data_IF_211202174085
#
_entry.id   IF_211202174085
#
_cell.length_a   1.000
_cell.length_b   1.000
_cell.length_c   1.000
_cell.angle_alpha   90.00
_cell.angle_beta   90.00
_cell.angle_gamma   90.00
#
_symmetry.space_group_name_H-M   'P 1'
#
loop_
_entity.id
_entity.type
_entity.pdbx_description
1 polymer ?
#
# COMPACT_ATOMS: atom_id res chain seq x y z
N UNK A 1 28.41 -0.79 -28.64
CA UNK A 1 27.43 -1.50 -29.12
C UNK A 1 26.26 -0.64 -28.34
N UNK A 2 24.98 -0.27 -28.90
CA UNK A 2 24.09 0.10 -28.59
C UNK A 2 23.34 -1.07 -28.67
N UNK A 3 22.91 -1.21 -27.17
CA UNK A 3 21.74 -2.45 -26.39
C UNK A 3 20.66 -1.19 -26.99
N UNK A 4 19.50 -1.61 -28.08
CA UNK A 4 18.37 -0.91 -28.20
C UNK A 4 17.72 -1.74 -26.80
N UNK A 5 17.65 -1.21 -25.99
CA UNK A 5 16.63 -1.78 -24.58
C UNK A 5 15.35 -1.34 -25.04
N UNK A 6 14.70 -2.37 -25.83
CA UNK A 6 13.21 -2.28 -26.45
C UNK A 6 12.24 -1.83 -25.24
N UNK A 7 11.75 -0.84 -24.80
CA UNK A 7 10.96 -0.39 -23.40
C UNK A 7 9.29 -0.75 -24.22
N UNK A 8 8.97 -1.55 -23.27
CA UNK A 8 7.34 -1.94 -23.01
C UNK A 8 6.61 -1.24 -23.39
N UNK A 9 5.58 -1.35 -24.14
CA UNK A 9 4.54 -0.37 -24.08
C UNK A 9 2.70 -0.74 -23.65
N UNK A 10 3.02 -1.79 -23.15
CA UNK A 10 2.06 -2.32 -22.40
C UNK A 10 2.34 -2.69 -20.95
N UNK A 11 1.57 -2.80 -19.95
CA UNK A 11 1.12 -3.56 -18.71
C UNK A 11 1.17 -4.92 -18.60
N UNK A 12 1.83 -5.41 -17.64
CA UNK A 12 1.18 -6.80 -17.26
C UNK A 12 1.52 -6.81 -15.59
N UNK A 13 -0.01 -7.29 -15.21
CA UNK A 13 0.02 -7.34 -13.56
C UNK A 13 -1.26 -8.70 -13.04
N UNK A 14 -1.87 -8.86 -12.08
CA UNK A 14 -2.64 -9.70 -11.72
C UNK A 14 -3.64 -9.05 -11.20
N UNK A 15 -5.02 -8.84 -11.22
CA UNK A 15 -6.14 -8.48 -10.27
C UNK A 15 -7.10 -9.94 -9.95
N UNK A 16 -7.06 -10.31 -8.41
CA UNK A 16 -7.24 -11.11 -7.72
C UNK A 16 -7.17 -12.82 -8.16
N UNK A 17 -5.64 -12.83 -8.51
CA UNK A 17 -5.82 -14.01 -9.72
C UNK A 17 -5.67 -13.92 -10.68
N UNK A 18 -6.38 -12.92 -11.28
CA UNK A 18 -6.33 -12.90 -12.85
C UNK A 18 -5.23 -12.05 -13.78
N UNK A 19 -4.74 -12.57 -14.66
CA UNK A 19 -4.05 -12.30 -15.32
C UNK A 19 -4.59 -11.21 -16.31
N UNK A 20 -3.99 -9.45 -16.30
CA UNK A 20 -3.89 -8.51 -17.09
C UNK A 20 -2.85 -8.22 -17.83
N UNK A 21 -3.05 -8.23 -19.16
CA UNK A 21 -2.22 -7.45 -20.02
C UNK A 21 -3.11 -6.16 -20.92
N UNK A 22 -2.43 -4.86 -20.60
CA UNK A 22 -3.37 -4.03 -20.73
C UNK A 22 -1.97 -2.83 -21.82
N UNK A 23 -2.80 -2.98 -22.90
CA UNK A 23 -1.90 -2.38 -24.34
C UNK A 23 -2.36 -1.10 -24.37
N UNK A 24 -3.18 -0.56 -23.86
CA UNK A 24 -3.98 0.57 -24.25
C UNK A 24 -4.11 1.66 -23.09
N UNK A 25 -2.80 1.37 -22.43
CA UNK A 25 -3.16 1.98 -20.71
C UNK A 25 -2.94 3.77 -20.84
N UNK A 26 -3.63 4.12 -20.45
CA UNK A 26 -3.63 6.05 -20.36
C UNK A 26 -2.98 6.06 -19.09
N UNK A 27 -1.62 7.14 -18.60
CA UNK A 27 -0.96 7.04 -17.38
C UNK A 27 -1.58 7.72 -16.48
N UNK A 28 -3.06 8.60 -17.07
CA UNK A 28 -3.61 9.77 -16.21
C UNK A 28 -4.40 8.41 -15.29
N UNK A 29 -5.04 7.08 -15.79
CA UNK A 29 -5.51 6.18 -14.73
C UNK A 29 -4.81 5.84 -13.78
N UNK A 30 -6.05 6.47 -12.84
CA UNK A 30 -5.20 5.87 -11.23
C UNK A 30 -6.18 3.99 -11.42
N UNK A 31 -5.68 3.17 -10.66
CA UNK A 31 -5.60 2.52 -10.34
C UNK A 31 -6.91 2.04 -10.05
N UNK A 32 -7.25 2.71 -9.05
CA UNK A 32 -8.80 2.63 -8.64
C UNK A 32 -10.32 2.87 -9.62
N UNK A 33 -9.39 4.10 -10.73
CA UNK A 33 -10.28 4.42 -11.98
C UNK A 33 -10.70 2.46 -12.85
N UNK A 34 -9.51 2.28 -13.09
CA UNK A 34 -9.31 1.23 -13.56
C UNK A 34 -10.34 -0.17 -13.04
N UNK A 35 -9.96 -0.22 -11.56
CA UNK A 35 -11.07 -1.38 -11.49
C UNK A 35 -12.36 -0.93 -11.05
N UNK A 36 -12.94 0.20 -11.50
CA UNK A 36 -14.03 0.30 -11.38
C UNK A 36 -14.60 0.69 -12.54
N UNK A 37 -14.40 0.79 -13.22
CA UNK A 37 -14.67 1.19 -14.72
C UNK A 37 -14.29 0.63 -15.77
N UNK A 38 -13.01 0.25 -15.62
CA UNK A 38 -12.55 -1.03 -16.76
C UNK A 38 -12.75 -2.59 -16.41
N UNK A 39 -12.30 -2.62 -15.13
CA UNK A 39 -12.80 -4.58 -14.60
C UNK A 39 -14.32 -4.71 -13.69
N UNK A 40 -14.81 -3.32 -13.92
CA UNK A 40 -16.02 -3.51 -13.12
C UNK A 40 -16.05 -4.22 -11.86
N UNK A 41 -15.00 -4.04 -10.60
CA UNK A 41 -14.37 -4.77 -9.82
C UNK A 41 -14.91 -3.31 -8.60
N UNK A 42 -16.24 -2.81 -7.85
CA UNK A 42 -16.49 -1.69 -7.82
C UNK A 42 -16.59 -1.82 -5.90
N UNK A 43 -15.90 -2.85 -5.60
CA UNK A 43 -15.71 -3.14 -4.00
C UNK A 43 -14.88 -2.25 -3.39
N UNK A 44 -13.75 -1.63 -4.53
CA UNK A 44 -12.83 -0.44 -3.77
C UNK A 44 -13.61 0.39 -3.88
N UNK A 45 -13.83 1.73 -3.69
CA UNK A 45 -15.00 2.78 -3.04
C UNK A 45 -13.90 4.19 -3.73
N UNK A 46 -14.53 4.92 -4.34
CA UNK A 46 -13.50 6.42 -4.55
C UNK A 46 -14.55 7.19 -2.88
N UNK A 47 -13.89 8.02 -2.37
CA UNK A 47 -14.10 8.71 -0.80
C UNK A 47 -13.67 10.15 -1.06
N UNK A 48 -12.80 10.36 -1.19
CA UNK A 48 -12.06 11.66 -0.73
C UNK A 48 -10.90 12.36 -2.00
N UNK A 49 -10.08 11.38 -3.05
CA UNK A 49 -9.50 11.16 -4.16
C UNK A 49 -8.06 11.64 -3.84
N UNK A 50 -7.75 11.77 -2.46
CA UNK A 50 -6.66 12.31 -2.10
C UNK A 50 -5.71 11.66 -0.97
N UNK A 51 -6.42 10.39 -0.71
CA UNK A 51 -5.69 9.20 0.15
C UNK A 51 -5.84 9.38 1.50
N UNK A 52 -6.78 10.35 2.12
CA UNK A 52 -7.08 10.58 3.61
C UNK A 52 -8.11 9.64 3.86
N UNK A 53 -9.21 9.02 3.04
CA UNK A 53 -9.90 8.54 4.01
C UNK A 53 -10.16 6.78 3.39
N UNK A 54 -9.32 6.12 2.85
CA UNK A 54 -8.87 4.73 3.02
C UNK A 54 -10.23 4.00 2.55
N UNK A 55 -10.85 4.51 2.04
CA UNK A 55 -12.09 3.86 1.70
C UNK A 55 -11.80 2.94 0.25
N UNK A 56 -10.45 3.74 -0.69
CA UNK A 56 -10.41 3.13 -2.01
C UNK A 56 -8.68 1.94 -1.63
N UNK A 57 -8.45 1.72 -0.62
CA UNK A 57 -7.76 0.92 -0.09
C UNK A 57 -7.62 -0.47 -0.62
N UNK A 58 -6.48 -1.06 -1.25
CA UNK A 58 -6.04 -2.31 -1.91
C UNK A 58 -5.03 -2.84 -1.48
N UNK A 59 -4.51 -3.85 -1.74
CA UNK A 59 -3.53 -4.81 -1.28
C UNK A 59 -2.58 -5.08 -2.48
N UNK A 60 -1.13 -4.68 -3.02
CA UNK A 60 -0.37 -4.82 -3.82
C UNK A 60 0.53 -5.70 -3.09
N UNK A 61 0.83 -7.19 -3.76
CA UNK A 61 2.11 -7.67 -3.53
C UNK A 61 3.24 -7.95 -4.69
N UNK A 62 4.31 -8.39 -4.40
CA UNK A 62 5.18 -8.55 -5.34
C UNK A 62 6.61 -9.14 -5.10
N UNK A 63 7.20 -10.03 -5.62
CA UNK A 63 8.22 -10.56 -5.43
C UNK A 63 9.41 -9.67 -5.49
N UNK A 64 10.06 -9.59 -4.02
CA UNK A 64 11.28 -8.66 -4.00
C UNK A 64 12.64 -9.47 -4.22
N UNK A 65 12.53 -11.24 -3.74
CA UNK A 65 13.83 -11.41 -3.98
C UNK A 65 13.17 -13.15 -4.42
N UNK A 66 13.74 -13.18 -6.31
CA UNK A 66 13.65 -14.39 -6.75
C UNK A 66 14.49 -15.71 -5.93
N UNK A 67 15.35 -15.60 -5.47
CA UNK A 67 15.84 -16.67 -4.38
C UNK A 67 15.22 -17.19 -3.56
N UNK A 68 14.85 -16.51 -2.74
CA UNK A 68 14.15 -16.55 -1.36
C UNK A 68 12.71 -17.35 -1.77
N UNK A 69 12.30 -16.57 -3.09
CA UNK A 69 10.94 -16.66 -3.24
C UNK A 69 9.53 -15.24 -2.40
N UNK A 70 10.87 -14.42 -1.68
CA UNK A 70 9.94 -13.44 -0.69
C UNK A 70 9.17 -12.72 -1.42
N UNK A 71 8.17 -12.60 -0.82
CA UNK A 71 7.11 -11.49 -1.42
C UNK A 71 6.64 -10.66 -0.25
N UNK A 72 6.72 -9.47 -0.89
CA UNK A 72 6.40 -8.06 0.06
C UNK A 72 4.79 -7.32 -0.20
N UNK A 73 3.97 -7.71 0.29
CA UNK A 73 2.58 -7.20 0.65
C UNK A 73 2.44 -5.54 1.20
N UNK A 74 1.88 -4.69 0.69
CA UNK A 74 1.38 -3.71 1.00
C UNK A 74 0.11 -3.53 0.68
N UNK A 75 -0.21 -2.40 1.94
CA UNK A 75 -1.86 -1.53 1.40
C UNK A 75 -1.44 -0.22 0.88
N UNK A 76 -2.29 -0.11 0.03
CA UNK A 76 -2.13 1.37 -0.80
C UNK A 76 -3.34 2.31 -1.40
N UNK A 77 -3.36 3.55 -1.52
CA UNK A 77 -4.41 3.89 -1.76
C UNK A 77 -4.78 3.98 -3.40
N UNK A 78 -5.68 3.50 -3.61
CA UNK A 78 -5.85 3.11 -5.09
C UNK A 78 -6.40 4.27 -6.14
N UNK A 79 -7.16 5.38 -5.14
CA UNK A 79 -7.28 6.92 -5.93
C UNK A 79 -5.90 7.39 -6.32
N UNK A 80 -4.77 7.15 -5.90
CA UNK A 80 -3.28 8.15 -5.99
C UNK A 80 -2.59 6.71 -6.33
N UNK A 81 -2.47 5.80 -6.68
CA UNK A 81 -1.83 5.18 -7.53
C UNK A 81 -1.75 5.09 -8.96
N UNK A 82 -0.87 5.54 -10.07
CA UNK A 82 -0.92 5.06 -11.17
C UNK A 82 -1.02 3.79 -11.56
N UNK A 83 -1.69 3.89 -12.54
CA UNK A 83 -2.23 2.53 -13.42
C UNK A 83 -1.00 1.40 -13.51
N UNK A 84 0.07 2.37 -14.22
CA UNK A 84 1.28 1.91 -14.84
C UNK A 84 2.54 1.75 -13.59
N UNK A 85 2.22 2.50 -12.14
CA UNK A 85 3.01 1.50 -11.14
C UNK A 85 2.95 0.12 -11.03
N UNK A 86 1.58 -0.56 -10.90
CA UNK A 86 1.27 -2.07 -10.72
C UNK A 86 1.86 -2.83 -11.61
N UNK A 87 2.56 -2.44 -13.01
CA UNK A 87 3.16 -3.40 -13.52
C UNK A 87 4.24 -4.42 -12.41
N UNK A 88 4.33 -5.62 -13.27
CA UNK A 88 4.55 -6.72 -12.19
C UNK A 88 4.48 -7.17 -11.02
N UNK A 89 2.66 -6.54 -10.74
CA UNK A 89 2.67 -6.26 -8.85
C UNK A 89 1.13 -7.18 -9.26
N UNK A 90 0.83 -8.27 -8.01
CA UNK A 90 -0.64 -8.82 -7.61
C UNK A 90 -1.29 -8.18 -6.98
N UNK A 91 -2.29 -7.30 -7.33
CA UNK A 91 -3.48 -5.93 -6.77
C UNK A 91 -4.44 -6.94 -6.48
N UNK A 92 -4.94 -7.04 -5.00
CA UNK A 92 -5.91 -7.58 -4.09
C UNK A 92 -6.99 -6.58 -3.59
N UNK A 93 -8.17 -6.58 -4.44
CA UNK A 93 -9.30 -6.17 -3.66
C UNK A 93 -10.00 -7.03 -2.74
N UNK A 94 -11.43 -6.19 -2.19
CA UNK A 94 -11.97 -6.68 -1.54
C UNK A 94 -12.70 -8.14 -2.08
N UNK A 95 -13.25 -8.03 -3.15
CA UNK A 95 -13.76 -8.91 -3.81
C UNK A 95 -12.54 -10.44 -3.93
N UNK A 96 -11.24 -9.84 -4.26
CA UNK A 96 -10.53 -11.07 -4.44
C UNK A 96 -10.35 -11.83 -2.91
N UNK A 97 -10.46 -10.95 -1.98
CA UNK A 97 -10.63 -11.87 -0.98
C UNK A 97 -11.94 -12.97 -0.30
N UNK A 98 -12.91 -12.74 -1.12
CA UNK A 98 -14.12 -13.76 -0.62
C UNK A 98 -15.40 -13.02 -0.96
N UNK A 99 -16.27 -13.80 -1.48
CA UNK A 99 -17.52 -12.77 -1.69
C UNK A 99 -18.72 -13.98 -1.09
N UNK A 100 -20.26 -13.70 -0.81
CA UNK A 100 -21.32 -13.90 -0.38
C UNK A 100 -21.69 -14.94 -1.63
N UNK A 101 -21.50 -14.64 -2.83
CA UNK A 101 -22.18 -15.62 -3.60
C UNK A 101 -21.25 -16.68 -4.38
N UNK A 102 -20.30 -16.63 -3.62
CA UNK A 102 -19.37 -18.41 -3.59
C UNK A 102 -19.24 -19.00 -2.06
N UNK A 103 -20.02 -18.47 -1.44
CA UNK A 103 -20.05 -18.70 0.52
C UNK A 103 -18.67 -18.64 0.91
N UNK A 104 -17.54 -17.90 0.71
CA UNK A 104 -16.31 -18.36 0.61
C UNK A 104 -15.76 -16.89 1.18
N UNK A 105 -16.57 -16.12 2.25
CA UNK A 105 -15.78 -15.12 2.92
C UNK A 105 -14.52 -15.47 3.65
N UNK A 106 -13.58 -13.98 3.93
CA UNK A 106 -12.61 -14.08 4.22
C UNK A 106 -12.39 -13.78 5.43
N UNK A 107 -11.35 -14.15 6.36
CA UNK A 107 -11.82 -14.06 8.04
C UNK A 107 -12.13 -12.91 8.57
N UNK A 108 -11.26 -11.59 7.81
CA UNK A 108 -11.49 -10.61 7.82
C UNK A 108 -12.50 -9.62 7.43
N UNK A 109 -13.54 -9.96 6.46
CA UNK A 109 -14.52 -9.86 6.63
C UNK A 109 -15.66 -10.62 6.95
N UNK A 110 -15.85 -11.49 7.61
CA UNK A 110 -16.47 -12.46 8.40
C UNK A 110 -16.40 -12.07 9.69
N UNK A 111 -15.48 -11.45 10.28
CA UNK A 111 -15.43 -10.91 12.02
C UNK A 111 -16.02 -9.53 12.15
N UNK A 112 -15.75 -8.42 10.84
CA UNK A 112 -16.34 -7.38 10.88
C UNK A 112 -17.58 -7.30 10.75
N UNK A 113 -18.32 -8.18 9.80
CA UNK A 113 -19.92 -8.30 9.85
C UNK A 113 -20.44 -9.14 11.02
N UNK A 114 -19.61 -10.05 11.73
CA UNK A 114 -20.51 -10.66 12.88
C UNK A 114 -20.33 -10.13 14.26
N UNK A 115 -19.37 -8.31 14.50
CA UNK A 115 -19.52 -7.56 15.24
C UNK A 115 -19.86 -6.21 14.80
N UNK A 116 -20.63 -5.94 14.07
CA UNK A 116 -21.28 -4.81 13.79
C UNK A 116 -20.60 -3.78 13.27
N UNK A 117 -19.37 -4.20 12.60
CA UNK A 117 -18.56 -3.08 11.81
C UNK A 117 -18.83 -2.29 10.96
N UNK A 118 -20.17 -2.65 10.03
CA UNK A 118 -20.99 -2.14 9.22
C UNK A 118 -22.23 -1.58 9.11
N UNK A 119 -22.34 -0.38 8.74
CA UNK A 119 -23.60 0.06 8.46
C UNK A 119 -23.93 0.87 7.72
N UNK A 120 -23.23 2.05 6.62
CA UNK A 120 -23.82 2.17 5.89
C UNK A 120 -22.89 1.50 4.60
N UNK A 121 -21.92 0.83 5.34
CA UNK A 121 -20.55 -0.23 4.44
C UNK A 121 -20.12 0.40 3.83
N UNK A 122 -19.87 2.06 3.32
CA UNK A 122 -19.25 2.48 2.29
C UNK A 122 -17.40 2.63 2.65
N UNK A 123 -16.78 2.63 3.92
CA UNK A 123 -15.61 2.39 4.40
C UNK A 123 -15.58 1.19 4.65
N UNK A 124 -16.18 0.23 4.65
CA UNK A 124 -15.59 -1.52 5.07
C UNK A 124 -14.87 -1.78 4.09
N UNK A 125 -15.00 -2.19 2.93
CA UNK A 125 -14.08 -2.57 1.80
C UNK A 125 -12.46 -1.62 2.04
N UNK A 126 -12.69 -0.79 2.37
CA UNK A 126 -11.14 0.12 2.86
C UNK A 126 -10.50 -0.70 4.12
N UNK A 127 -11.90 -0.64 5.35
CA UNK A 127 -11.42 -1.12 6.49
C UNK A 127 -10.88 -2.72 5.94
N UNK A 128 -11.53 -3.59 6.09
CA UNK A 128 -11.30 -4.80 5.12
C UNK A 128 -10.23 -4.96 5.08
N UNK A 129 -9.57 -4.25 4.04
CA UNK A 129 -8.28 -4.22 3.11
C UNK A 129 -7.31 -3.95 3.85
N UNK A 130 -7.38 -2.59 4.79
CA UNK A 130 -6.02 -2.63 5.60
C UNK A 130 -6.45 -3.51 6.91
N UNK A 131 -7.12 -4.23 7.24
CA UNK A 131 -6.93 -5.56 8.48
C UNK A 131 -6.26 -6.42 8.08
N UNK A 132 -6.53 -6.95 6.30
CA UNK A 132 -6.30 -7.94 5.57
C UNK A 132 -4.49 -7.92 5.42
N UNK A 133 -4.21 -6.36 4.92
CA UNK A 133 -2.51 -6.13 4.72
C UNK A 133 -1.77 -6.72 5.58
N UNK A 134 -2.50 -6.02 7.42
CA UNK A 134 -1.77 -5.94 8.50
C UNK A 134 -1.54 -7.60 8.90
N UNK A 135 -2.49 -7.92 9.00
CA UNK A 135 -2.53 -9.60 9.36
C UNK A 135 -1.79 -10.37 7.80
N UNK A 136 -1.27 -10.14 6.81
CA UNK A 136 -0.70 -10.75 6.25
C UNK A 136 0.31 -10.79 5.70
N UNK A 137 1.18 -9.49 6.60
CA UNK A 137 2.48 -8.91 6.62
C UNK A 137 3.23 -9.22 7.57
N UNK A 138 2.48 -9.87 9.34
CA UNK A 138 3.11 -10.13 10.24
C UNK A 138 2.90 -11.25 10.46
N UNK A 139 3.57 -12.51 11.35
CA UNK A 139 3.30 -13.22 11.89
C UNK A 139 2.30 -13.21 12.92
N UNK A 140 1.23 -13.93 12.92
CA UNK A 140 -0.15 -14.31 14.00
C UNK A 140 0.76 -13.96 15.34
N UNK A 141 1.52 -14.76 15.91
CA UNK A 141 2.42 -15.30 17.27
C UNK A 141 2.45 -13.84 17.19
N UNK A 142 3.38 -12.41 16.71
CA UNK A 142 3.92 -11.31 16.97
C UNK A 142 2.81 -10.05 16.58
N UNK A 143 1.54 -10.58 15.94
CA UNK A 143 0.33 -9.53 15.41
C UNK A 143 -0.14 -8.46 16.86
N UNK A 144 -0.02 -7.45 17.47
CA UNK A 144 -0.10 -6.89 18.53
C UNK A 144 -1.72 -6.07 18.41
N UNK A 145 -2.92 -6.40 19.32
CA UNK A 145 -3.51 -4.60 19.75
C UNK A 145 -2.94 -2.77 18.33
N UNK A 146 -1.44 -3.01 19.02
CA UNK A 146 -1.30 -1.78 18.78
C UNK A 146 -1.51 -1.59 17.18
N UNK A 147 -1.05 -3.24 16.10
CA UNK A 147 -0.25 -2.84 15.43
C UNK A 147 -2.12 -3.01 14.42
N UNK A 148 -3.01 -3.85 14.99
CA UNK A 148 -4.02 -3.49 14.19
C UNK A 148 -5.07 -2.02 14.09
N UNK A 149 -4.73 -1.61 15.54
CA UNK A 149 -5.10 -0.20 15.51
C UNK A 149 -4.10 0.80 14.32
N UNK A 150 -2.85 0.76 14.44
CA UNK A 150 -2.17 1.31 13.69
C UNK A 150 -2.82 1.44 11.74
N UNK A 151 -3.55 -0.25 11.82
CA UNK A 151 -3.87 -0.39 10.22
C UNK A 151 -4.41 0.68 10.01
N UNK A 152 -5.52 1.09 10.70
CA UNK A 152 -6.55 1.77 10.86
C UNK A 152 -6.48 3.64 10.46
N UNK A 153 -4.84 3.67 11.15
CA UNK A 153 -4.86 5.16 10.72
C UNK A 153 -4.90 6.10 9.48
N UNK A 154 -5.25 5.15 8.28
CA UNK A 154 -5.45 6.10 7.24
C UNK A 154 -7.19 5.89 6.64
N UNK A 155 -8.23 5.03 7.90
CA UNK A 155 -9.59 4.70 7.46
C UNK A 155 -10.57 5.36 8.22
N UNK A 156 -11.29 6.32 7.65
CA UNK A 156 -12.48 6.98 7.39
C UNK A 156 -13.68 6.23 7.72
N UNK A 157 -14.44 6.44 9.09
CA UNK A 157 -15.69 5.99 9.30
C UNK A 157 -16.74 6.59 9.96
N UNK A 158 -17.69 7.18 9.40
CA UNK A 158 -18.53 8.80 10.00
C UNK A 158 -19.63 7.66 11.33
N UNK A 159 -20.10 6.29 10.88
CA UNK A 159 -20.92 5.89 10.73
C UNK A 159 -20.70 4.98 12.46
N UNK A 160 -20.15 4.11 12.67
CA UNK A 160 -19.94 3.29 13.54
C UNK A 160 -19.27 3.18 14.79
N UNK A 161 -18.33 4.63 14.91
CA UNK A 161 -17.08 5.25 16.05
C UNK A 161 -16.26 4.51 16.45
N UNK A 162 -16.03 3.74 15.47
CA UNK A 162 -14.78 2.80 15.65
C UNK A 162 -14.80 1.79 16.00
N UNK A 163 -15.73 1.95 17.14
CA UNK A 163 -15.66 0.71 18.54
C UNK A 163 -15.92 -0.73 17.77
N UNK A 164 -17.29 -1.24 16.80
CA UNK A 164 -17.05 -2.49 16.38
C UNK A 164 -16.07 -2.95 15.38
N UNK A 165 -15.43 -1.74 14.50
CA UNK A 165 -14.56 -2.13 13.83
C UNK A 165 -13.15 -2.73 14.66
N UNK A 166 -13.14 -1.81 15.96
CA UNK A 166 -11.53 -2.02 16.97
C UNK A 166 -12.13 -3.86 17.54
N UNK A 167 -13.33 -4.18 18.08
CA UNK A 167 -13.50 -4.89 18.64
C UNK A 167 -13.18 -6.33 17.77
N UNK A 168 -13.43 -6.51 16.03
CA UNK A 168 -13.51 -7.09 15.17
C UNK A 168 -12.24 -7.59 14.96
N UNK A 169 -11.56 -6.33 15.00
CA UNK A 169 -10.05 -6.36 14.64
C UNK A 169 -9.26 -7.64 15.65
N UNK A 170 -9.30 -6.58 16.68
CA UNK A 170 -8.57 -7.25 17.92
C UNK A 170 -8.60 -8.50 18.17
N UNK A 171 -9.80 -9.26 17.55
CA UNK A 171 -9.62 -10.32 17.83
C UNK A 171 -8.63 -11.26 16.77
N UNK A 172 -8.19 -10.59 15.85
CA UNK A 172 -6.47 -11.21 15.55
C UNK A 172 -5.57 -11.28 16.28
N UNK A 173 -5.52 -10.60 17.36
CA UNK A 173 -3.98 -9.85 18.06
C UNK A 173 -3.92 -10.98 19.41
N UNK A 174 -2.25 -11.04 19.81
CA UNK A 174 -1.92 -11.81 19.69
C UNK A 174 -2.05 -12.22 21.75
N UNK A 175 -1.98 -10.73 22.09
CA UNK A 175 -1.88 -10.06 23.49
C UNK A 175 -3.73 -9.93 23.96
N UNK A 176 -4.73 -9.95 22.76
CA UNK A 176 -6.35 -9.96 23.51
C UNK A 176 -6.54 -10.66 25.00
N UNK A 177 -5.93 -11.79 24.71
CA UNK A 177 -6.46 -12.36 26.39
C UNK A 177 -5.54 -11.30 27.63
N UNK A 178 -4.75 -11.00 27.79
CA UNK A 178 -3.65 -9.98 28.96
C UNK A 178 -4.92 -9.22 28.55
N UNK A 179 -6.00 -8.36 27.96
CA UNK A 179 -6.59 -7.08 28.08
C UNK A 179 -7.82 -7.90 28.20
N UNK A 180 -8.61 -8.75 28.08
CA UNK A 180 -9.68 -9.84 28.88
C UNK A 180 -9.53 -9.57 30.34
N UNK A 181 -8.62 -10.34 30.43
CA UNK A 181 -7.90 -10.64 31.83
C UNK A 181 -7.94 -9.08 32.80
N UNK A 182 -7.81 -8.33 32.60
CA UNK A 182 -7.16 -6.93 33.38
C UNK A 182 -8.92 -6.49 33.68
N UNK A 183 -9.70 -6.61 32.62
CA UNK A 183 -10.96 -6.09 32.51
C UNK A 183 -12.58 -7.12 33.35
N UNK A 184 -12.08 -8.24 33.11
CA UNK A 184 -12.99 -9.55 33.81
C UNK A 184 -12.92 -9.20 35.52
N UNK A 185 -12.29 -7.80 35.71
CA UNK A 185 -13.01 -7.60 37.50
C UNK A 185 -13.83 -7.03 37.75
N UNK A 186 -14.68 -6.87 36.70
CA UNK A 186 -16.20 -5.90 36.65
C UNK A 186 -17.19 -7.08 35.89
N UNK A 187 -18.07 -7.68 37.22
CA UNK A 187 -18.85 -8.61 36.82
C UNK A 187 -19.89 -8.71 35.88
N UNK A 188 -20.34 -8.14 35.38
CA UNK A 188 -21.75 -7.46 35.03
C UNK A 188 -22.21 -7.35 33.55
N UNK A 189 -21.03 -6.93 32.43
CA UNK A 189 -21.12 -7.00 31.16
C UNK A 189 -20.56 -7.79 30.51
N UNK A 190 -21.77 -8.65 29.85
CA UNK A 190 -20.89 -9.29 28.61
C UNK A 190 -20.59 -8.58 27.65
N UNK A 191 -19.09 -8.33 27.17
CA UNK A 191 -18.63 -7.37 26.58
C UNK A 191 -18.06 -7.98 24.72
N UNK A 192 -18.40 -7.27 24.23
CA UNK A 192 -17.97 -7.57 22.63
C UNK A 192 -16.67 -8.32 22.34
N UNK A 193 -15.99 -9.02 23.36
CA UNK A 193 -14.84 -9.26 23.83
C UNK A 193 -14.81 -10.67 24.27
N UNK A 194 -16.40 -11.07 24.35
CA UNK A 194 -16.57 -12.64 24.69
C UNK A 194 -16.36 -13.21 23.53
N UNK A 195 -17.14 -12.36 22.25
CA UNK A 195 -16.90 -12.94 20.80
C UNK A 195 -15.90 -13.12 20.68
N UNK A 196 -14.27 -12.45 21.08
CA UNK A 196 -13.29 -12.86 20.46
C UNK A 196 -12.84 -14.10 20.76
N UNK A 197 -13.21 -14.61 22.01
CA UNK A 197 -12.64 -15.90 22.07
C UNK A 197 -12.92 -17.47 21.29
N UNK A 198 -14.08 -16.88 20.85
CA UNK A 198 -14.23 -17.69 19.28
C UNK A 198 -13.33 -17.83 18.50
N UNK A 199 -12.58 -16.93 18.32
CA UNK A 199 -12.20 -16.39 17.18
C UNK A 199 -10.45 -17.04 17.21
N UNK A 200 -10.11 -17.53 18.66
CA UNK A 200 -8.41 -17.39 18.88
C UNK A 200 -8.31 -19.04 18.46
N UNK A 201 -6.77 -18.89 17.41
CA UNK A 201 -6.24 -20.36 16.76
C UNK A 201 -6.60 -20.52 15.80
N UNK A 202 -7.86 -19.51 15.33
CA UNK A 202 -8.56 -20.22 13.38
C UNK A 202 -7.75 -19.63 12.91
N UNK A 203 -7.39 -19.98 11.84
CA UNK A 203 -6.39 -20.11 11.21
C UNK A 203 -6.75 -18.69 9.87
N UNK A 204 -5.76 -17.71 9.37
CA UNK A 204 -6.29 -16.67 8.19
C UNK A 204 -6.12 -17.48 6.92
N UNK A 205 -7.07 -17.09 6.40
CA UNK A 205 -6.95 -17.60 4.82
C UNK A 205 -5.69 -16.97 3.82
N UNK A 206 -4.75 -17.83 3.55
CA UNK A 206 -3.84 -16.77 2.04
C UNK A 206 -4.33 -16.64 1.11
N UNK A 207 -4.28 -15.29 0.40
CA UNK A 207 -4.23 -15.25 -0.99
C UNK A 207 -3.43 -15.78 -1.54
N UNK A 208 -3.22 -16.99 -2.47
CA UNK A 208 -1.94 -17.37 -3.00
C UNK A 208 -1.45 -16.27 -4.13
N UNK A 209 -0.42 -16.09 -4.75
CA UNK A 209 0.58 -15.49 -5.36
C UNK A 209 0.56 -16.50 -6.26
N UNK A 210 0.29 -15.26 -7.53
CA UNK A 210 0.36 -15.97 -8.81
C UNK A 210 2.00 -16.35 -9.60
N UNK A 211 2.10 -17.42 -9.90
CA UNK A 211 3.40 -18.10 -10.12
C UNK A 211 4.11 -17.27 -11.26
N UNK A 212 3.72 -17.22 -11.99
CA UNK A 212 4.03 -16.02 -13.10
C UNK A 212 5.09 -14.68 -12.33
N UNK A 213 4.39 -14.27 -11.85
CA UNK A 213 5.08 -13.11 -10.72
C UNK A 213 6.32 -13.39 -10.39
N UNK A 214 6.47 -14.70 -9.99
CA UNK A 214 7.72 -14.94 -9.01
C UNK A 214 8.95 -14.55 -10.26
N UNK A 215 8.60 -15.51 -11.36
CA UNK A 215 10.10 -15.28 -12.48
C UNK A 215 9.42 -13.72 -13.32
N UNK A 216 8.57 -13.32 -12.79
CA UNK A 216 8.83 -11.14 -13.72
C UNK A 216 10.00 -11.01 -13.13
N UNK A 217 10.78 -10.36 -14.60
CA UNK A 217 11.87 -9.04 -14.19
C UNK A 217 11.25 -7.90 -14.56
N UNK A 218 11.69 -6.95 -13.57
CA UNK A 218 11.08 -5.92 -14.11
C UNK A 218 11.73 -4.78 -15.56
N UNK A 219 11.13 -4.72 -16.41
CA UNK A 219 11.68 -4.22 -17.49
C UNK A 219 11.59 -2.42 -17.70
N UNK A 220 12.07 -1.97 -18.08
CA UNK A 220 11.68 -0.21 -18.65
C UNK A 220 10.55 -0.20 -19.27
N UNK A 221 9.91 0.66 -18.73
CA UNK A 221 8.37 1.03 -19.80
C UNK A 221 8.23 2.19 -20.57
N UNK A 222 7.55 2.62 -21.24
CA UNK A 222 7.30 3.59 -21.98
C UNK A 222 6.10 3.62 -22.66
N UNK A 223 5.05 4.39 -21.83
CA UNK A 223 3.58 4.51 -22.21
C UNK A 223 3.33 5.52 -22.92
N UNK A 224 2.68 6.08 -23.66
CA UNK A 224 2.45 7.12 -24.77
C UNK A 224 1.09 7.13 -24.52
N UNK A 225 0.99 7.90 -23.70
CA UNK A 225 -0.72 8.61 -23.49
C UNK A 225 -1.43 9.46 -24.65
N UNK A 226 -2.63 9.46 -24.42
CA UNK A 226 -3.34 11.20 -24.91
C UNK A 226 -2.69 12.28 -24.52
N UNK A 227 -2.47 12.65 -23.09
CA UNK A 227 -2.14 13.89 -22.59
C UNK A 227 -0.87 13.84 -21.94
N UNK A 228 -0.40 12.57 -21.26
CA UNK A 228 0.94 12.70 -21.07
C UNK A 228 1.25 11.29 -21.15
N UNK A 229 3.01 10.95 -20.84
CA UNK A 229 3.69 9.88 -21.18
C UNK A 229 4.18 9.31 -19.66
N UNK A 230 4.40 8.36 -19.93
CA UNK A 230 4.93 7.39 -18.42
C UNK A 230 6.21 6.26 -18.70
N UNK A 231 7.08 6.73 -18.34
CA UNK A 231 8.40 6.24 -18.55
C UNK A 231 8.35 5.26 -16.63
N UNK A 232 9.33 4.47 -17.11
CA UNK A 232 9.84 3.95 -16.04
C UNK A 232 11.40 3.36 -16.58
N UNK A 233 12.36 3.87 -15.91
CA UNK A 233 14.09 3.41 -15.88
C UNK A 233 14.05 2.10 -15.22
N UNK A 234 14.71 1.08 -15.41
CA UNK A 234 15.28 0.49 -14.36
C UNK A 234 16.69 0.27 -13.77
N UNK A 235 17.19 1.22 -14.65
CA UNK A 235 18.97 1.61 -14.45
C UNK A 235 18.73 2.83 -13.96
N UNK A 236 20.18 3.56 -13.27
CA UNK A 236 20.53 4.84 -13.13
C UNK A 236 20.46 5.35 -14.33
N UNK A 237 22.03 5.11 -14.79
CA UNK A 237 22.00 5.40 -16.78
C UNK A 237 20.64 5.40 -17.24
N UNK A 238 19.63 4.82 -17.86
CA UNK A 238 18.72 5.53 -18.45
C UNK A 238 17.71 6.51 -17.43
N UNK A 239 17.95 6.74 -16.33
CA UNK A 239 17.16 7.03 -15.37
C UNK A 239 17.68 8.72 -15.74
N UNK A 240 19.41 8.75 -15.68
CA UNK A 240 20.34 10.07 -16.37
C UNK A 240 19.75 10.67 -17.61
N UNK A 241 19.94 9.37 -18.85
CA UNK A 241 19.50 9.98 -19.78
C UNK A 241 17.84 10.64 -20.29
N UNK A 242 17.11 10.20 -19.53
CA UNK A 242 16.09 10.30 -19.48
C UNK A 242 15.63 12.11 -19.06
N UNK A 243 16.51 12.24 -17.89
CA UNK A 243 16.73 13.71 -16.93
C UNK A 243 17.35 14.39 -18.21
N UNK A 244 18.22 14.26 -19.07
CA UNK A 244 19.00 14.72 -20.11
C UNK A 244 18.12 15.35 -21.45
N UNK A 245 17.44 14.06 -21.56
CA UNK A 245 15.98 14.28 -22.97
C UNK A 245 15.47 15.12 -22.73
N UNK A 246 15.15 15.23 -21.52
CA UNK A 246 13.21 15.97 -20.76
C UNK A 246 14.09 16.95 -19.47
N UNK A 247 14.87 17.79 -19.69
CA UNK A 247 14.76 18.41 -18.21
C UNK A 247 14.03 19.63 -17.87
N UNK A 248 14.04 20.44 -16.56
CA UNK A 248 13.25 20.81 -16.15
C UNK A 248 11.99 20.49 -15.80
N UNK A 249 11.06 21.05 -16.22
CA UNK A 249 9.82 20.93 -16.26
C UNK A 249 9.01 20.15 -17.53
N UNK A 250 10.20 19.59 -18.27
CA UNK A 250 9.33 18.73 -19.17
C UNK A 250 9.00 17.26 -19.09
N UNK A 251 9.89 16.77 -17.73
CA UNK A 251 9.41 15.54 -17.24
C UNK A 251 9.40 15.83 -15.53
N UNK A 252 8.72 15.21 -14.72
CA UNK A 252 8.55 15.07 -13.34
C UNK A 252 8.95 13.87 -13.10
N UNK A 253 9.58 13.71 -11.95
CA UNK A 253 9.89 12.40 -11.43
C UNK A 253 8.89 12.36 -9.95
N UNK A 254 8.49 11.06 -9.99
CA UNK A 254 7.54 10.28 -9.58
C UNK A 254 7.70 8.86 -9.14
N UNK A 255 7.26 8.75 -7.01
CA UNK A 255 7.77 7.52 -6.67
C UNK A 255 6.15 6.83 -6.05
N UNK A 256 5.71 7.52 -5.33
CA UNK A 256 4.90 7.30 -4.92
C UNK A 256 3.19 7.63 -5.24
N UNK A 257 3.23 9.41 -6.34
CA UNK A 257 2.28 10.27 -6.85
C UNK A 257 1.89 10.79 -5.46
N UNK A 258 2.41 10.51 -4.05
CA UNK A 258 1.26 11.08 -2.95
C UNK A 258 1.06 12.83 -3.03
N UNK A 259 1.90 13.46 -3.29
CA UNK A 259 2.22 14.80 -4.09
C UNK A 259 1.74 15.51 -5.26
N UNK A 260 2.62 14.53 -6.28
CA UNK A 260 2.61 14.54 -7.79
C UNK A 260 1.09 14.86 -8.12
N UNK A 261 -0.07 13.66 -7.74
CA UNK A 261 -1.06 14.01 -7.66
C UNK A 261 -2.07 14.56 -7.35
N UNK A 262 -1.49 15.51 -5.97
CA UNK A 262 -2.12 16.12 -5.45
C UNK A 262 -1.45 17.79 -6.28
N UNK A 263 -0.40 18.21 -6.79
CA UNK A 263 -0.43 19.12 -7.81
C UNK A 263 -0.56 18.89 -9.12
N UNK A 264 -1.62 17.91 -9.31
CA UNK A 264 -2.03 17.80 -10.70
C UNK A 264 -3.84 17.75 -10.48
N UNK A 265 -4.38 17.67 -9.04
CA UNK A 265 -5.70 18.05 -9.07
C UNK A 265 -6.38 19.32 -8.32
N UNK A 266 -5.56 19.40 -7.51
CA UNK A 266 -5.48 20.86 -6.44
C UNK A 266 -5.09 22.13 -7.21
N UNK A 267 -3.26 21.90 -7.41
CA UNK A 267 -2.80 23.11 -7.85
C UNK A 267 -2.89 23.21 -9.35
N UNK A 268 -3.63 21.94 -10.29
CA UNK A 268 -3.94 21.83 -11.75
C UNK A 268 -3.03 22.07 -12.24
N UNK A 269 -1.64 21.60 -11.66
CA UNK A 269 -0.03 21.43 -12.61
C UNK A 269 0.22 20.26 -14.14
N UNK A 270 0.33 20.53 -15.42
CA UNK A 270 0.42 19.50 -15.94
C UNK A 270 1.63 19.59 -16.50
N UNK A 271 2.13 17.85 -15.96
CA UNK A 271 3.11 17.10 -17.05
C UNK A 271 3.09 16.49 -17.87
N UNK A 272 3.73 17.08 -18.76
CA UNK A 272 4.05 16.04 -19.88
C UNK A 272 4.45 14.68 -20.07
N UNK A 273 5.02 14.35 -18.78
CA UNK A 273 5.88 13.31 -18.97
C UNK A 273 6.08 13.10 -17.27
N UNK A 274 5.76 11.92 -16.72
CA UNK A 274 6.09 11.19 -15.84
C UNK A 274 7.38 10.55 -15.78
N UNK A 275 8.37 10.19 -14.66
CA UNK A 275 9.56 9.44 -15.07
C UNK A 275 9.17 9.01 -13.92
N UNK A 276 8.99 7.23 -13.64
CA UNK A 276 8.80 6.52 -12.16
C UNK A 276 10.14 6.36 -11.75
N UNK A 277 11.03 6.69 -10.92
CA UNK A 277 11.80 6.16 -10.19
C UNK A 277 12.06 4.83 -9.21
N UNK A 278 10.40 4.16 -8.70
CA UNK A 278 10.37 3.29 -8.30
C UNK A 278 11.48 1.83 -8.62
N UNK A 279 12.60 1.86 -10.15
CA UNK A 279 12.64 0.70 -9.95
C UNK A 279 14.40 0.95 -10.26
N UNK A 280 14.79 2.02 -9.81
CA UNK A 280 16.21 2.21 -9.77
C UNK A 280 16.61 1.98 -8.30
N UNK A 281 17.70 1.19 -8.20
CA UNK A 281 17.93 0.03 -7.23
C UNK A 281 18.59 1.20 -6.08
N UNK A 282 19.76 2.08 -6.80
CA UNK A 282 20.89 2.81 -6.43
C UNK A 282 20.05 3.86 -5.55
N UNK A 283 18.58 4.52 -5.79
CA UNK A 283 17.94 5.30 -5.10
C UNK A 283 16.89 4.44 -3.95
N UNK A 284 17.13 2.90 -3.35
CA UNK A 284 16.44 2.65 -2.70
C UNK A 284 17.12 1.82 -1.27
N UNK A 285 18.91 2.10 -1.37
CA UNK A 285 19.62 1.59 -0.53
C UNK A 285 19.39 2.78 1.01
N UNK A 286 19.62 1.77 1.63
CA UNK A 286 20.01 2.09 2.92
C UNK A 286 21.12 1.43 3.56
N UNK A 287 22.09 2.64 4.22
CA UNK A 287 23.74 1.93 4.95
C UNK A 287 23.91 2.38 6.00
N UNK A 288 24.32 2.15 6.78
CA UNK A 288 24.47 2.75 8.34
C UNK A 288 26.67 2.46 8.46
N UNK A 289 26.63 3.26 8.33
CA UNK A 289 28.43 3.27 8.74
C UNK A 289 28.55 3.87 10.32
N UNK A 290 30.13 3.48 10.59
CA UNK A 290 30.74 3.86 11.82
C UNK A 290 29.76 5.77 12.14
N UNK A 291 29.97 6.40 11.23
CA UNK A 291 29.44 7.93 11.33
C UNK A 291 28.68 8.64 10.43
N UNK A 292 28.05 7.67 10.19
CA UNK A 292 26.95 8.34 9.04
C UNK A 292 25.72 7.10 8.91
N UNK A 293 24.76 7.70 8.35
CA UNK A 293 23.28 6.87 7.99
C UNK A 293 23.11 7.61 6.09
N UNK A 294 23.48 6.45 4.95
CA UNK A 294 23.00 6.66 3.92
C UNK A 294 21.03 6.56 3.82
N UNK A 295 20.56 6.91 3.64
CA UNK A 295 18.91 6.72 2.93
C UNK A 295 19.12 7.16 1.24
N UNK A 296 18.24 6.52 0.85
CA UNK A 296 18.08 6.35 -0.72
C UNK A 296 17.06 7.66 -1.01
N UNK A 297 16.80 8.31 -2.15
CA UNK A 297 15.50 8.92 -2.01
C UNK A 297 14.34 8.15 -2.12
N UNK A 298 14.75 7.22 -2.88
CA UNK A 298 13.39 6.44 -3.04
C UNK A 298 13.43 5.33 -1.90
N UNK A 299 13.20 5.60 -0.86
CA UNK A 299 13.39 4.84 0.68
C UNK A 299 12.18 4.94 0.58
N UNK A 300 11.06 4.31 1.03
CA UNK A 300 9.40 4.75 1.47
C UNK A 300 9.60 4.57 2.97
N UNK A 301 8.47 5.26 3.39
CA UNK A 301 8.35 5.78 5.15
C UNK A 301 8.08 4.60 5.98
N UNK A 302 7.24 3.35 5.13
CA UNK A 302 7.51 2.06 6.08
C UNK A 302 8.89 1.56 5.85
N UNK A 303 9.37 1.14 4.78
CA UNK A 303 10.85 0.91 5.07
C UNK A 303 11.54 1.75 5.64
N UNK A 304 11.20 2.49 6.19
CA UNK A 304 12.24 3.69 7.07
C UNK A 304 11.95 3.22 8.33
N UNK A 305 10.39 3.82 8.64
CA UNK A 305 10.09 2.86 9.66
C UNK A 305 10.92 1.69 10.24
N UNK A 306 10.79 0.93 9.37
CA UNK A 306 11.23 -0.63 10.08
C UNK A 306 12.43 -0.27 10.30
N UNK A 307 13.30 0.15 9.38
CA UNK A 307 15.21 0.22 9.46
C UNK A 307 15.85 1.18 10.91
N UNK A 308 14.62 1.87 11.22
CA UNK A 308 15.40 2.84 12.00
C UNK A 308 14.67 2.16 13.54
N UNK A 309 13.87 1.06 13.93
CA UNK A 309 13.78 0.56 14.72
C UNK A 309 15.11 -0.25 15.50
N UNK A 310 15.58 -0.16 13.96
CA UNK A 310 16.79 -1.40 14.50
C UNK A 310 18.33 -0.32 14.79
N UNK A 311 17.79 0.90 14.24
CA UNK A 311 18.82 1.57 14.66
C UNK A 311 18.50 2.77 15.39
N UNK A 312 17.91 2.37 16.63
CA UNK A 312 17.10 2.69 17.86
C UNK A 312 18.12 3.89 18.70
N UNK A 313 19.16 2.99 18.79
CA UNK A 313 20.29 3.55 19.55
C UNK A 313 21.08 4.67 19.66
N UNK A 314 21.05 5.28 17.89
CA UNK A 314 20.78 6.66 17.20
C UNK A 314 19.85 7.48 17.95
N UNK A 315 20.57 8.95 18.37
CA UNK A 315 19.32 10.13 18.76
C UNK A 315 18.19 10.33 17.76
N UNK A 316 18.86 10.49 16.42
CA UNK A 316 18.50 11.26 15.96
C UNK A 316 17.33 9.95 15.14
N UNK A 317 17.80 8.63 14.92
CA UNK A 317 16.80 7.64 14.90
C UNK A 317 15.62 7.58 15.43
N UNK A 318 15.77 7.97 16.86
CA UNK A 318 14.66 8.11 17.65
C UNK A 318 14.24 9.27 17.47
N UNK A 319 14.13 10.27 17.15
CA UNK A 319 13.47 11.50 16.91
C UNK A 319 12.98 10.91 15.78
N UNK A 320 13.16 10.32 14.61
CA UNK A 320 12.54 10.64 13.41
C UNK A 320 11.84 9.39 13.78
N UNK A 321 11.53 8.10 14.28
CA UNK A 321 10.72 7.32 14.66
C UNK A 321 9.61 8.02 15.69
N UNK A 322 10.40 9.37 16.54
CA UNK A 322 8.68 10.07 16.95
C UNK A 322 7.52 10.47 16.07
N UNK A 323 8.31 11.10 14.86
CA UNK A 323 7.25 11.65 13.97
C UNK A 323 6.32 10.87 13.39
N UNK A 324 6.64 9.38 13.63
CA UNK A 324 5.99 7.96 12.46
C UNK A 324 4.37 8.59 13.76
N UNK A 325 4.33 8.58 14.47
CA UNK A 325 2.87 8.78 15.47
C UNK A 325 2.04 9.55 14.98
N UNK A 326 2.36 10.57 13.93
CA UNK A 326 1.07 11.50 13.28
C UNK A 326 2.11 12.12 11.82
N UNK A 327 2.80 10.96 11.53
CA UNK A 327 2.80 10.87 10.32
C UNK A 327 2.44 10.40 9.16
N UNK A 328 1.02 10.69 8.27
CA UNK A 328 0.35 10.11 7.35
C UNK A 328 0.17 9.17 7.60
N UNK A 329 -0.96 8.38 6.87
CA UNK A 329 -1.53 6.90 7.09
C UNK A 329 -0.50 5.92 6.73
N UNK A 330 -0.61 4.51 6.93
CA UNK A 330 0.07 3.25 6.48
C UNK A 330 0.39 2.87 4.95
N UNK A 331 -1.62 3.48 4.37
CA UNK A 331 -1.29 3.51 3.13
C UNK A 331 -0.24 4.37 2.31
N UNK A 332 -0.25 5.44 2.71
CA UNK A 332 0.74 6.51 2.78
C UNK A 332 2.32 6.43 2.45
N UNK A 333 2.29 5.80 3.79
CA UNK A 333 3.47 5.68 4.24
C UNK A 333 4.44 4.88 3.49
N UNK A 334 3.67 3.53 2.57
CA UNK A 334 3.80 2.49 2.24
C UNK A 334 4.54 2.60 1.20
N UNK A 335 3.75 4.21 0.60
CA UNK A 335 4.32 4.45 -1.45
C UNK A 335 4.93 5.71 -1.26
N UNK A 336 4.69 6.50 -0.21
CA UNK A 336 5.76 7.90 -0.10
C UNK A 336 7.03 7.95 0.21
N UNK A 337 8.36 8.42 -0.13
CA UNK A 337 9.28 8.45 -0.04
C UNK A 337 10.00 9.70 0.47
N UNK A 338 10.91 9.23 0.98
CA UNK A 338 11.53 10.05 1.60
C UNK A 338 12.56 11.32 0.66
N UNK A 339 13.17 11.15 -0.49
CA UNK A 339 13.23 12.37 -1.37
C UNK A 339 12.02 12.48 -1.75
N UNK A 340 11.03 12.23 -2.59
CA UNK A 340 9.43 12.63 -2.40
C UNK A 340 9.35 13.84 -1.49
N UNK A 341 8.99 13.67 -0.34
CA UNK A 341 8.94 14.69 0.92
C UNK A 341 9.88 15.60 1.02
N UNK A 342 11.42 15.49 0.70
CA UNK A 342 12.10 16.16 1.00
C UNK A 342 12.10 17.38 -0.20
N UNK A 343 11.84 16.81 -1.79
CA UNK A 343 11.66 17.71 -2.42
C UNK A 343 10.79 18.56 -3.23
N UNK A 344 9.32 17.84 -2.24
CA UNK A 344 8.12 18.36 -2.00
C UNK A 344 7.90 19.97 -1.11
N UNK A 345 9.58 19.94 -0.26
CA UNK A 345 9.59 21.43 0.44
C UNK A 345 8.27 21.80 0.70
N UNK A 346 7.00 21.43 1.73
CA UNK A 346 6.08 21.72 2.33
C UNK A 346 6.31 22.80 3.31
N UNK A 347 5.65 23.89 3.06
CA UNK A 347 5.67 24.54 4.36
C UNK A 347 5.36 23.99 5.75
N UNK A 348 5.05 24.00 6.61
CA UNK A 348 4.79 23.85 7.94
C UNK A 348 3.25 24.34 8.35
#
# INVERSE_FOLDING_TARGET
MKETNTSADFLLFYVNGKEIIERHAEPEWTLLWYLRNKLKLTGSKLGCGEGGCGACTVSISHCIDKNTGEIEHRTINGCLAPLCSVDGCHVITVEGLGSTNKSNLHSTQTRLAEFYASQCGFCTPGMVMSLYGTVTSKDASNLTMADIEESFDGNLCRCTGYRPILDAAKSFACDIDKFNAEKSSSPNTSTTFDKCASFLGQSIDQIPFPEKLRDHQPQSIQIKGSSMDWYRPITLTELIHLRQKYPGDESKLIFGNTRVQFERKVEQRTFPRLISITHVKELQEMKRTDDSIYLGAGVTFTRLKSQLMDWKDNPICHALLDQFKHFASTQIRNVASLGGHIIAALPK
#
